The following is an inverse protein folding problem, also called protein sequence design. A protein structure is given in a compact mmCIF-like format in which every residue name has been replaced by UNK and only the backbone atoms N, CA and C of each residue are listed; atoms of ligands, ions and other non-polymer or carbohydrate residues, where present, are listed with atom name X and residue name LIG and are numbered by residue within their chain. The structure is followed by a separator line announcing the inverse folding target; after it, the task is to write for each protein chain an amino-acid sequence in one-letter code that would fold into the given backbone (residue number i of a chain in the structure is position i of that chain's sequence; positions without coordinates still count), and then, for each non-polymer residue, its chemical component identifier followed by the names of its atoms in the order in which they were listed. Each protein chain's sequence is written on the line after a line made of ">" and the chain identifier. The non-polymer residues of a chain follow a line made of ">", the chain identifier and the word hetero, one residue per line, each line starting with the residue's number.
data_IF_717685847052
#
_entry.id   IF_717685847052
#
_cell.length_a   1.000
_cell.length_b   1.000
_cell.length_c   1.000
_cell.angle_alpha   90.00
_cell.angle_beta   90.00
_cell.angle_gamma   90.00
#
_symmetry.space_group_name_H-M   'P 1'
#
loop_
_entity.id
_entity.type
_entity.pdbx_description
1 polymer ?
#
# COMPACT_ATOMS: atom_id res chain seq x y z
N UNK A 1 -34.00 15.53 -4.73
CA UNK A 1 -33.66 16.77 -3.79
C UNK A 1 -32.13 17.20 -3.91
N UNK A 2 -31.74 18.36 -3.56
CA UNK A 2 -30.48 18.43 -3.93
C UNK A 2 -29.70 19.12 -2.81
N UNK A 3 -28.41 18.80 -2.07
CA UNK A 3 -27.66 19.18 -1.44
C UNK A 3 -27.13 20.57 -2.02
N UNK A 4 -26.25 21.30 -1.29
CA UNK A 4 -25.95 22.17 -1.29
C UNK A 4 -24.93 22.50 -0.11
N UNK A 5 -23.03 23.05 -0.47
CA UNK A 5 -22.72 23.66 0.19
C UNK A 5 -22.38 25.15 -0.29
N UNK A 6 -22.27 26.22 0.83
CA UNK A 6 -22.14 27.94 0.99
C UNK A 6 -21.11 28.00 1.20
N UNK A 7 -20.60 29.18 0.46
CA UNK A 7 -19.36 29.91 0.79
C UNK A 7 -19.60 30.96 0.37
N UNK A 8 -20.33 32.31 1.07
CA UNK A 8 -20.23 33.76 1.29
C UNK A 8 -19.41 34.62 1.83
N UNK A 9 -19.47 35.82 1.22
CA UNK A 9 -18.58 36.83 1.22
C UNK A 9 -19.14 37.89 2.26
N UNK A 10 -19.77 38.10 3.32
CA UNK A 10 -20.79 38.95 3.99
C UNK A 10 -20.61 40.68 3.55
N UNK A 11 -19.31 41.03 4.35
CA UNK A 11 -18.68 42.55 4.72
C UNK A 11 -16.95 42.54 4.15
N UNK A 12 -16.56 43.52 3.72
CA UNK A 12 -15.29 43.78 3.69
C UNK A 12 -14.63 44.35 4.98
N UNK A 13 -13.32 44.08 4.97
CA UNK A 13 -12.29 44.74 6.04
C UNK A 13 -12.91 45.92 6.46
N UNK A 14 -13.44 46.93 6.19
CA UNK A 14 -14.25 47.96 6.94
C UNK A 14 -15.64 47.73 7.28
N UNK A 15 -16.37 46.41 7.13
CA UNK A 15 -17.57 46.52 7.38
C UNK A 15 -18.75 47.20 6.12
N UNK A 16 -18.39 47.29 5.03
CA UNK A 16 -19.32 47.62 4.17
C UNK A 16 -19.69 46.36 3.32
N UNK A 17 -20.71 46.06 2.60
CA UNK A 17 -21.57 44.92 2.14
C UNK A 17 -21.20 45.02 1.01
N UNK A 18 -20.31 43.81 0.48
CA UNK A 18 -19.50 43.46 -0.51
C UNK A 18 -20.82 42.45 -1.94
N UNK A 19 -20.46 42.93 -2.69
CA UNK A 19 -21.79 42.76 -4.21
C UNK A 19 -20.40 42.36 -5.52
N UNK A 20 -21.07 41.41 -6.31
CA UNK A 20 -20.61 41.27 -8.02
C UNK A 20 -20.27 42.38 -8.26
N UNK A 21 -21.24 43.54 -8.21
CA UNK A 21 -21.24 44.68 -9.18
C UNK A 21 -20.00 45.32 -8.55
N UNK A 22 -19.48 45.39 -7.31
CA UNK A 22 -18.71 46.28 -7.26
C UNK A 22 -17.61 45.17 -5.82
N UNK A 23 -16.83 44.57 -6.52
CA UNK A 23 -16.04 43.50 -5.73
C UNK A 23 -14.81 44.09 -5.27
N UNK A 24 -14.56 44.17 -4.15
CA UNK A 24 -12.61 44.59 -3.90
C UNK A 24 -11.82 43.30 -4.11
N UNK A 25 -10.76 43.68 -4.28
CA UNK A 25 -9.75 43.04 -4.66
C UNK A 25 -9.14 42.23 -3.67
N UNK A 26 -9.09 42.04 -3.02
CA UNK A 26 -9.03 41.04 -1.32
C UNK A 26 -10.91 39.72 -1.27
N UNK A 27 -11.56 40.13 -1.89
CA UNK A 27 -12.55 39.31 -2.35
C UNK A 27 -12.98 38.58 -3.44
N UNK A 28 -12.41 39.39 -4.32
CA UNK A 28 -12.34 38.83 -5.68
C UNK A 28 -11.16 37.74 -5.68
N UNK A 29 -9.94 37.85 -5.60
CA UNK A 29 -9.01 36.76 -4.75
C UNK A 29 -9.74 36.03 -3.90
N UNK A 30 -10.36 36.32 -3.31
CA UNK A 30 -11.12 35.43 -2.17
C UNK A 30 -11.96 34.20 -2.97
N UNK A 31 -13.05 35.06 -3.78
CA UNK A 31 -13.78 34.04 -4.73
C UNK A 31 -13.09 33.01 -5.82
N UNK A 32 -11.60 33.77 -6.10
CA UNK A 32 -11.12 32.79 -7.38
C UNK A 32 -10.91 31.72 -6.22
N UNK A 33 -10.10 31.48 -4.93
CA UNK A 33 -9.74 30.30 -4.88
C UNK A 33 -11.10 29.95 -4.10
N UNK A 34 -11.89 30.23 -3.66
CA UNK A 34 -13.86 29.21 -3.51
C UNK A 34 -13.58 28.51 -4.57
N UNK A 35 -13.51 29.43 -5.66
CA UNK A 35 -14.35 28.63 -7.24
C UNK A 35 -13.38 27.23 -7.71
N UNK A 36 -12.08 27.89 -7.17
CA UNK A 36 -11.40 26.72 -7.66
C UNK A 36 -11.44 25.33 -6.84
N UNK A 37 -11.35 25.64 -5.77
CA UNK A 37 -11.01 24.83 -4.57
C UNK A 37 -12.56 23.83 -4.78
N UNK A 38 -13.88 24.35 -5.21
CA UNK A 38 -15.09 23.84 -5.02
C UNK A 38 -14.86 23.18 -6.41
N UNK A 39 -14.45 23.64 -7.28
CA UNK A 39 -14.76 23.08 -8.76
C UNK A 39 -13.38 21.33 -8.70
N UNK A 40 -12.46 21.78 -8.25
CA UNK A 40 -11.63 20.74 -7.68
C UNK A 40 -11.87 19.63 -6.89
N UNK A 41 -12.86 19.91 -5.93
CA UNK A 41 -13.54 19.50 -4.83
C UNK A 41 -14.67 18.10 -5.64
N UNK A 42 -15.14 18.73 -6.39
CA UNK A 42 -16.04 18.33 -7.27
C UNK A 42 -15.65 17.06 -8.68
N UNK A 43 -14.09 17.59 -9.02
CA UNK A 43 -13.48 16.75 -10.33
C UNK A 43 -12.91 15.66 -9.18
N UNK A 44 -12.60 15.40 -8.51
CA UNK A 44 -12.24 14.61 -7.55
C UNK A 44 -12.63 13.48 -7.14
N UNK A 45 -14.36 12.93 -8.04
CA UNK A 45 -15.34 12.29 -7.79
C UNK A 45 -15.45 11.45 -9.26
N UNK A 46 -15.78 10.32 -8.95
CA UNK A 46 -15.47 9.81 -10.96
C UNK A 46 -17.00 9.86 -11.91
N UNK A 47 -17.56 10.20 -10.99
CA UNK A 47 -19.05 10.96 -11.82
C UNK A 47 -19.41 12.23 -11.22
N UNK A 48 -19.44 13.60 -11.99
CA UNK A 48 -19.27 14.54 -11.51
C UNK A 48 -20.54 15.11 -12.22
N UNK A 49 -21.08 14.76 -13.20
CA UNK A 49 -21.80 15.28 -14.46
C UNK A 49 -23.29 16.28 -13.86
N UNK A 50 -23.61 15.83 -12.54
CA UNK A 50 -24.94 16.73 -11.92
C UNK A 50 -23.98 17.10 -10.76
N UNK A 51 -22.93 17.46 -10.67
CA UNK A 51 -22.45 18.34 -9.81
C UNK A 51 -22.45 19.93 -10.47
N UNK A 52 -22.94 20.94 -9.95
CA UNK A 52 -23.23 22.24 -10.84
C UNK A 52 -22.28 22.97 -9.55
N UNK A 53 -21.49 24.28 -9.77
CA UNK A 53 -21.14 25.15 -9.40
C UNK A 53 -21.86 26.37 -9.74
N UNK A 54 -22.85 27.09 -8.43
CA UNK A 54 -23.60 28.33 -8.78
C UNK A 54 -23.01 29.71 -8.11
N UNK A 55 -22.94 31.01 -8.67
CA UNK A 55 -22.88 32.07 -8.27
C UNK A 55 -24.03 32.84 -8.32
N UNK A 56 -24.79 33.48 -7.46
CA UNK A 56 -25.54 34.44 -6.64
C UNK A 56 -25.93 35.66 -7.10
N UNK A 57 -26.80 36.15 -7.68
CA UNK A 57 -26.94 37.87 -8.04
C UNK A 57 -26.85 38.36 -7.09
N UNK A 58 -26.20 39.89 -6.99
CA UNK A 58 -26.26 40.56 -5.41
C UNK A 58 -25.93 40.05 -4.10
N UNK A 59 -24.94 39.29 -4.10
CA UNK A 59 -24.09 38.71 -3.45
C UNK A 59 -22.70 37.68 -3.74
N UNK A 60 -21.79 37.97 -3.04
CA UNK A 60 -20.36 37.05 -3.30
C UNK A 60 -20.31 35.72 -2.67
N UNK A 61 -21.13 35.04 -3.19
CA UNK A 61 -21.52 34.02 -2.87
C UNK A 61 -21.66 32.83 -4.34
N UNK A 62 -20.41 31.58 -3.68
CA UNK A 62 -20.46 30.70 -4.17
C UNK A 62 -20.78 29.44 -3.55
N UNK A 63 -21.56 28.27 -4.40
CA UNK A 63 -22.42 27.18 -4.12
C UNK A 63 -22.20 26.05 -5.05
N UNK A 64 -21.40 24.86 -3.68
CA UNK A 64 -21.54 23.19 -4.53
C UNK A 64 -22.80 22.97 -4.59
N UNK A 65 -23.46 22.63 -6.09
CA UNK A 65 -25.11 22.19 -5.69
C UNK A 65 -24.29 20.36 -6.32
N UNK A 66 -25.41 19.54 -5.25
CA UNK A 66 -24.88 18.25 -5.57
C UNK A 66 -25.97 17.22 -5.28
N UNK A 67 -26.43 16.21 -5.96
CA UNK A 67 -28.03 15.22 -5.95
C UNK A 67 -27.92 14.99 -4.27
N UNK A 68 -28.75 14.34 -4.07
CA UNK A 68 -28.83 14.23 -2.52
C UNK A 68 -28.54 12.29 -2.52
N UNK A 69 -28.76 11.55 -3.55
CA UNK A 69 -27.76 10.39 -3.75
C UNK A 69 -26.74 10.45 -3.61
N UNK A 70 -25.68 11.31 -3.84
CA UNK A 70 -24.43 11.50 -3.85
C UNK A 70 -23.58 11.30 -2.70
N UNK A 71 -24.37 10.63 -1.95
CA UNK A 71 -23.64 10.71 -0.18
C UNK A 71 -22.56 10.45 -0.18
N UNK A 72 -21.50 10.46 -0.69
CA UNK A 72 -20.13 10.07 -0.44
C UNK A 72 -19.83 11.25 -0.42
N UNK A 73 -20.23 12.59 -1.11
CA UNK A 73 -20.03 14.09 -1.25
C UNK A 73 -19.95 14.37 -0.06
N UNK A 74 -21.24 14.23 0.70
CA UNK A 74 -21.77 14.78 1.94
C UNK A 74 -20.56 14.12 3.23
N UNK A 75 -20.46 13.13 2.87
CA UNK A 75 -19.26 11.52 3.95
C UNK A 75 -18.13 12.65 3.96
N UNK A 76 -17.59 13.12 3.05
CA UNK A 76 -16.47 13.53 2.55
C UNK A 76 -16.49 14.91 3.36
N UNK A 77 -17.12 15.90 3.15
CA UNK A 77 -17.40 17.19 3.77
C UNK A 77 -17.79 16.78 4.95
N UNK A 78 -18.20 16.02 5.55
CA UNK A 78 -18.03 15.92 7.27
C UNK A 78 -17.37 15.76 7.44
N UNK A 79 -16.60 14.62 7.30
CA UNK A 79 -14.94 13.85 7.84
C UNK A 79 -14.21 14.46 7.63
N UNK A 80 -13.97 15.73 6.66
CA UNK A 80 -12.71 16.56 6.37
C UNK A 80 -13.34 17.79 7.41
N UNK A 81 -14.70 18.69 8.04
CA UNK A 81 -15.30 19.14 9.19
C UNK A 81 -14.79 18.61 10.70
N UNK A 82 -15.17 17.71 10.47
CA UNK A 82 -14.68 16.51 11.89
C UNK A 82 -13.33 16.48 12.12
N UNK A 83 -12.43 16.57 11.03
CA UNK A 83 -10.70 15.73 11.01
C UNK A 83 -10.89 14.49 10.95
N UNK A 84 -11.32 13.65 10.32
CA UNK A 84 -11.33 12.24 10.05
C UNK A 84 -11.01 11.95 9.26
N UNK A 85 -11.35 12.56 7.62
CA UNK A 85 -10.46 12.29 6.66
C UNK A 85 -9.25 11.74 6.72
N UNK A 86 -8.95 10.84 5.22
CA UNK A 86 -8.01 10.00 5.04
C UNK A 86 -7.38 10.73 3.70
N UNK A 87 -8.50 11.55 3.10
CA UNK A 87 -7.94 11.93 1.49
C UNK A 87 -7.52 12.89 1.48
N UNK A 88 -6.16 12.61 1.35
CA UNK A 88 -5.39 13.86 2.01
C UNK A 88 -5.32 15.25 0.32
N UNK A 89 -5.64 14.88 -0.84
CA UNK A 89 -6.37 15.93 -1.51
C UNK A 89 -7.36 16.35 -1.32
N UNK A 90 -8.45 16.01 -1.05
CA UNK A 90 -9.97 16.85 -0.67
C UNK A 90 -9.77 17.47 0.34
N UNK A 91 -9.14 17.27 1.34
CA UNK A 91 -8.90 17.88 2.46
C UNK A 91 -7.60 19.54 2.05
N UNK A 92 -6.69 19.04 1.19
CA UNK A 92 -6.15 20.27 0.88
C UNK A 92 -6.71 21.25 0.23
N UNK A 93 -8.13 21.03 0.06
CA UNK A 93 -8.28 21.79 -1.37
C UNK A 93 -9.80 22.78 0.21
N UNK A 94 -10.04 21.75 0.84
CA UNK A 94 -10.63 22.93 1.95
C UNK A 94 -10.02 23.92 2.96
N UNK A 95 -8.50 22.96 2.97
CA UNK A 95 -7.67 24.11 3.85
C UNK A 95 -7.47 25.37 2.80
N UNK A 96 -7.04 25.09 1.18
CA UNK A 96 -7.07 26.38 0.81
C UNK A 96 -8.22 27.72 1.27
N UNK A 97 -9.43 26.88 1.30
CA UNK A 97 -10.22 27.87 1.51
C UNK A 97 -11.18 28.36 2.96
N UNK A 98 -10.40 27.43 3.80
CA UNK A 98 -10.09 27.91 5.41
C UNK A 98 -8.76 28.77 5.76
N UNK A 99 -7.69 28.94 5.19
CA UNK A 99 -6.67 29.72 4.40
C UNK A 99 -6.98 31.01 4.37
N UNK A 100 -7.81 30.96 3.48
CA UNK A 100 -8.07 32.45 2.72
C UNK A 100 -9.57 32.98 3.89
N UNK A 101 -10.24 32.52 4.17
CA UNK A 101 -11.33 32.67 5.51
C UNK A 101 -10.49 33.27 6.16
N UNK A 102 -9.29 33.04 6.87
CA UNK A 102 -8.41 33.78 8.41
C UNK A 102 -7.80 34.38 7.97
N UNK A 103 -7.06 34.95 6.67
CA UNK A 103 -5.99 35.81 6.52
C UNK A 103 -6.68 37.61 6.31
N UNK A 104 -7.83 37.50 5.64
CA UNK A 104 -8.32 38.95 4.65
C UNK A 104 -8.68 39.47 4.94
N UNK A 105 -9.03 39.36 6.80
CA UNK A 105 -10.67 39.83 7.71
C UNK A 105 -11.26 40.48 6.46
N UNK A 106 -12.05 40.00 5.84
CA UNK A 106 -13.35 39.93 5.34
C UNK A 106 -14.13 38.86 6.56
N UNK A 107 -15.79 39.19 6.58
CA UNK A 107 -16.55 38.58 6.53
C UNK A 107 -17.49 37.52 6.15
N UNK A 108 -17.20 36.16 7.00
CA UNK A 108 -18.09 35.00 5.68
C UNK A 108 -19.02 34.42 6.86
N UNK A 109 -19.68 33.23 5.49
CA UNK A 109 -20.66 32.51 5.87
C UNK A 109 -20.47 31.53 5.56
N UNK A 110 -20.15 30.19 6.19
CA UNK A 110 -19.98 29.01 5.59
C UNK A 110 -21.48 28.06 6.08
N UNK A 111 -22.03 27.93 4.84
CA UNK A 111 -23.37 27.17 5.10
C UNK A 111 -23.54 25.73 4.23
N UNK A 112 -24.00 24.50 5.22
CA UNK A 112 -24.17 23.37 4.00
C UNK A 112 -25.62 23.05 4.27
N UNK A 113 -26.05 22.72 3.50
CA UNK A 113 -27.40 22.06 3.72
C UNK A 113 -27.71 20.99 2.81
N UNK A 114 -28.20 20.22 3.59
CA UNK A 114 -28.56 18.79 2.89
C UNK A 114 -30.11 18.13 3.64
N UNK A 115 -30.77 17.32 2.33
CA UNK A 115 -32.18 17.18 3.17
C UNK A 115 -32.87 18.61 3.68
N UNK A 116 -33.09 19.95 3.35
CA UNK A 116 -33.27 20.96 3.83
C UNK A 116 -33.31 21.21 5.45
N UNK A 117 -31.90 20.44 5.82
CA UNK A 117 -31.32 20.98 7.03
C UNK A 117 -30.28 21.69 6.83
N UNK A 118 -29.99 22.87 7.22
CA UNK A 118 -29.02 23.83 7.06
C UNK A 118 -28.09 23.85 8.09
N UNK A 119 -26.61 23.75 8.12
CA UNK A 119 -25.78 23.60 9.28
C UNK A 119 -24.58 24.53 9.15
N UNK A 120 -24.75 25.96 10.02
CA UNK A 120 -23.78 26.27 10.12
C UNK A 120 -22.31 26.43 10.40
N UNK A 121 -21.04 25.82 9.27
CA UNK A 121 -19.82 25.61 9.55
C UNK A 121 -18.82 26.77 9.24
N UNK A 122 -19.06 27.78 9.73
CA UNK A 122 -18.49 29.33 9.87
C UNK A 122 -17.42 29.13 10.48
N UNK A 123 -17.62 28.66 11.98
CA UNK A 123 -17.08 28.38 12.98
C UNK A 123 -15.16 26.98 12.69
N UNK A 124 -15.85 26.21 11.74
CA UNK A 124 -15.52 25.27 11.24
C UNK A 124 -13.89 25.52 10.69
N UNK A 125 -14.76 26.33 10.09
CA UNK A 125 -13.46 27.34 8.71
C UNK A 125 -12.75 28.62 9.45
N UNK A 126 -13.10 28.90 10.65
CA UNK A 126 -12.24 30.49 11.52
C UNK A 126 -11.37 29.58 12.39
N UNK A 127 -11.83 28.33 12.73
CA UNK A 127 -11.18 27.94 14.10
C UNK A 127 -9.72 27.19 13.58
N UNK A 128 -9.98 25.53 14.21
CA UNK A 128 -7.80 24.72 14.10
C UNK A 128 -8.28 24.44 12.98
N UNK A 129 -7.07 24.71 12.30
CA UNK A 129 -6.66 23.85 10.69
C UNK A 129 -7.25 21.89 10.69
N UNK A 130 -7.73 22.08 9.34
CA UNK A 130 -8.30 21.28 8.92
C UNK A 130 -6.84 20.07 9.00
N UNK A 131 -6.99 18.81 9.54
CA UNK A 131 -6.06 18.09 9.52
C UNK A 131 -5.46 17.32 8.47
N UNK A 132 -4.45 17.34 7.57
CA UNK A 132 -3.89 16.13 6.95
C UNK A 132 -3.45 14.96 7.35
N UNK A 133 -4.39 13.92 7.37
CA UNK A 133 -3.98 13.03 7.78
C UNK A 133 -2.93 12.18 7.04
N UNK A 134 -2.38 10.98 7.26
CA UNK A 134 -1.30 10.65 6.28
C UNK A 134 -2.38 9.51 6.06
N UNK A 135 -2.73 9.34 4.73
CA UNK A 135 -3.53 8.30 3.55
C UNK A 135 -3.27 6.90 4.85
N UNK A 136 -4.36 5.91 4.28
CA UNK A 136 -4.53 4.62 5.03
C UNK A 136 -3.29 4.02 4.29
N UNK A 137 -2.53 3.23 5.31
CA UNK A 137 -1.15 2.93 4.54
C UNK A 137 -1.90 1.35 3.37
N UNK A 138 -1.80 1.44 2.37
CA UNK A 138 -1.91 -0.08 2.22
C UNK A 138 -0.79 -0.97 2.31
N UNK A 139 -1.64 -1.81 2.71
CA UNK A 139 -1.38 -3.28 3.61
C UNK A 139 -0.19 -3.67 2.05
N UNK A 140 1.12 -3.84 2.52
CA UNK A 140 1.77 -4.34 2.16
C UNK A 140 1.77 -6.01 1.86
N UNK A 141 1.83 -6.76 0.46
CA UNK A 141 1.40 -7.83 0.03
C UNK A 141 2.46 -8.63 -0.67
N UNK A 142 2.46 -10.16 -0.35
CA UNK A 142 3.85 -10.62 -0.78
C UNK A 142 3.14 -12.09 -1.28
N UNK A 143 4.07 -12.76 -1.80
CA UNK A 143 3.90 -13.96 -2.40
C UNK A 143 5.44 -14.83 -2.74
N UNK A 144 5.57 -16.13 -2.88
CA UNK A 144 6.25 -17.15 -2.98
C UNK A 144 6.10 -17.04 -4.85
N UNK A 145 6.95 -17.04 -5.86
CA UNK A 145 6.69 -17.19 -7.16
C UNK A 145 7.84 -17.71 -7.42
N UNK A 146 7.37 -19.05 -8.46
CA UNK A 146 9.02 -19.83 -8.92
C UNK A 146 8.87 -19.42 -11.06
N UNK A 147 9.96 -19.02 -11.00
CA UNK A 147 10.23 -18.48 -12.44
C UNK A 147 11.01 -19.20 -13.02
N UNK A 148 10.60 -19.68 -14.44
CA UNK A 148 11.66 -20.00 -15.58
C UNK A 148 11.57 -19.49 -16.45
N UNK A 149 12.97 -18.98 -16.78
CA UNK A 149 13.39 -18.31 -18.01
C UNK A 149 14.74 -17.98 -18.24
N UNK A 150 15.24 -16.69 -18.97
CA UNK A 150 16.65 -16.39 -19.52
C UNK A 150 17.35 -15.41 -18.90
N UNK A 151 18.41 -15.74 -18.25
CA UNK A 151 18.91 -14.26 -17.93
C UNK A 151 19.25 -13.32 -18.93
N UNK A 152 18.98 -11.89 -19.03
CA UNK A 152 19.22 -11.30 -20.81
C UNK A 152 20.37 -9.99 -19.92
N UNK A 153 20.44 -9.72 -18.75
CA UNK A 153 21.36 -8.73 -17.86
C UNK A 153 21.38 -9.01 -16.84
N UNK A 154 22.86 -8.69 -15.79
CA UNK A 154 23.29 -9.21 -14.59
C UNK A 154 23.64 -7.61 -14.07
N UNK A 155 23.39 -6.54 -12.76
CA UNK A 155 23.99 -5.54 -12.85
C UNK A 155 23.57 -5.24 -11.87
N UNK A 156 23.55 -3.35 -11.61
CA UNK A 156 23.05 -2.39 -10.69
C UNK A 156 24.08 -1.97 -9.84
N UNK A 157 24.28 -0.95 -9.79
CA UNK A 157 25.66 0.17 -8.86
C UNK A 157 25.57 -0.06 -7.53
N UNK A 158 24.11 -0.15 -7.18
CA UNK A 158 23.81 0.27 -5.45
C UNK A 158 23.06 -0.93 -5.01
N UNK A 159 22.10 -1.82 -5.47
CA UNK A 159 21.72 -3.15 -4.98
C UNK A 159 22.05 -4.05 -6.50
N UNK A 160 23.02 -4.90 -6.14
CA UNK A 160 22.93 -6.10 -7.15
C UNK A 160 21.56 -7.01 -7.68
N UNK A 161 21.24 -7.34 -8.69
CA UNK A 161 20.69 -7.48 -9.26
C UNK A 161 20.39 -8.76 -10.67
N UNK A 162 19.27 -9.35 -11.21
CA UNK A 162 19.43 -9.55 -12.39
C UNK A 162 18.17 -9.85 -13.02
N UNK A 163 18.09 -9.22 -14.54
CA UNK A 163 17.02 -9.35 -15.14
C UNK A 163 16.37 -10.42 -16.30
N UNK A 164 15.57 -11.24 -15.63
CA UNK A 164 15.18 -12.28 -16.62
C UNK A 164 13.91 -12.11 -17.64
N UNK A 165 13.64 -13.15 -18.37
CA UNK A 165 12.76 -12.96 -19.36
C UNK A 165 12.18 -14.47 -19.23
N UNK A 166 10.62 -14.53 -19.24
CA UNK A 166 9.98 -15.36 -18.94
C UNK A 166 8.77 -14.70 -20.06
N UNK A 167 8.96 -16.14 -20.99
CA UNK A 167 7.83 -15.44 -22.25
C UNK A 167 7.89 -14.31 -23.03
N UNK A 168 6.93 -13.66 -22.84
CA UNK A 168 7.10 -12.16 -23.28
C UNK A 168 6.90 -10.89 -21.68
N UNK A 169 7.67 -11.32 -20.81
CA UNK A 169 7.41 -10.41 -19.44
C UNK A 169 9.22 -10.41 -19.24
N UNK A 170 9.73 -9.44 -18.91
CA UNK A 170 10.86 -9.11 -18.16
C UNK A 170 10.30 -8.65 -16.49
N UNK A 171 11.32 -9.59 -16.02
CA UNK A 171 11.25 -9.07 -14.77
C UNK A 171 12.67 -8.88 -13.96
N UNK A 172 12.71 -7.58 -13.19
CA UNK A 172 14.21 -7.29 -12.11
C UNK A 172 14.20 -8.38 -10.81
N UNK A 173 15.16 -9.08 -10.38
CA UNK A 173 15.15 -9.66 -9.59
C UNK A 173 16.28 -9.16 -8.42
N UNK A 174 16.24 -8.39 -7.47
CA UNK A 174 16.97 -8.47 -6.86
C UNK A 174 17.53 -9.28 -6.17
N UNK A 175 19.23 -9.96 -5.77
CA UNK A 175 19.71 -10.97 -5.21
C UNK A 175 21.23 -9.68 -4.84
N UNK A 176 21.95 -11.17 -4.33
CA UNK A 176 23.09 -10.55 -3.90
C UNK A 176 24.57 -11.22 -4.70
N UNK A 177 26.06 -10.48 -5.14
CA UNK A 177 26.57 -10.75 -5.64
C UNK A 177 26.98 -12.68 -6.12
N UNK A 178 27.11 -12.90 -4.91
CA UNK A 178 27.46 -14.11 -5.06
C UNK A 178 26.35 -15.18 -5.63
N UNK A 179 25.06 -14.41 -4.95
CA UNK A 179 24.49 -15.36 -6.39
C UNK A 179 24.06 -14.84 -7.36
N UNK A 180 23.74 -13.98 -8.21
CA UNK A 180 24.07 -13.48 -9.62
C UNK A 180 25.40 -14.28 -10.60
N UNK A 181 26.62 -14.82 -9.32
CA UNK A 181 26.93 -15.47 -10.09
C UNK A 181 26.91 -16.60 -10.16
N UNK A 182 26.51 -17.33 -9.16
CA UNK A 182 25.93 -18.44 -9.33
C UNK A 182 25.15 -18.93 -10.41
N UNK A 183 24.27 -18.02 -10.93
CA UNK A 183 23.10 -18.16 -11.80
C UNK A 183 23.94 -18.16 -13.26
N UNK A 184 25.22 -18.25 -13.34
CA UNK A 184 26.02 -17.55 -14.32
C UNK A 184 25.76 -16.33 -15.41
N UNK A 185 26.45 -16.49 -16.43
CA UNK A 185 26.42 -15.32 -17.44
C UNK A 185 25.12 -14.70 -17.99
N UNK A 186 25.10 -14.06 -18.92
CA UNK A 186 23.96 -13.49 -19.49
C UNK A 186 23.84 -14.93 -20.84
N UNK A 187 22.62 -14.69 -20.87
CA UNK A 187 21.69 -16.36 -22.09
C UNK A 187 21.84 -17.28 -21.29
N UNK A 188 21.84 -17.53 -20.02
CA UNK A 188 21.53 -18.79 -19.48
C UNK A 188 20.40 -18.80 -18.89
N UNK A 189 19.43 -20.03 -19.32
CA UNK A 189 18.84 -20.36 -18.58
C UNK A 189 18.60 -20.64 -17.02
N UNK A 190 17.61 -20.21 -16.41
CA UNK A 190 17.28 -19.90 -14.64
C UNK A 190 16.41 -20.40 -14.24
N UNK A 191 16.52 -21.39 -13.33
CA UNK A 191 15.02 -22.12 -12.36
C UNK A 191 15.03 -21.52 -10.96
N UNK A 192 14.22 -20.24 -11.18
CA UNK A 192 14.21 -19.50 -9.47
C UNK A 192 13.29 -19.12 -9.04
N UNK A 193 13.23 -19.37 -7.41
CA UNK A 193 12.29 -19.13 -6.52
C UNK A 193 12.26 -17.86 -5.92
N UNK A 194 11.26 -16.76 -6.15
CA UNK A 194 11.26 -15.88 -5.69
C UNK A 194 10.37 -15.34 -4.61
N UNK A 195 10.47 -14.01 -3.82
CA UNK A 195 9.71 -13.50 -3.10
C UNK A 195 9.16 -12.14 -4.11
N UNK A 196 8.03 -12.00 -4.37
CA UNK A 196 7.29 -11.08 -4.89
C UNK A 196 6.60 -10.01 -3.49
N UNK A 197 7.14 -8.91 -3.64
CA UNK A 197 6.53 -8.02 -2.94
C UNK A 197 5.17 -6.87 -3.59
N UNK A 198 4.03 -6.68 -3.23
CA UNK A 198 4.12 -5.21 -3.41
C UNK A 198 2.78 -4.75 -2.99
N UNK A 199 2.72 -2.80 -3.29
CA UNK A 199 1.64 -2.09 -2.43
C UNK A 199 0.49 -2.05 -3.37
N UNK A 200 0.98 -1.78 -4.56
CA UNK A 200 0.21 -1.55 -6.14
C UNK A 200 0.62 -2.43 -6.57
N UNK A 201 0.15 -2.44 -7.97
CA UNK A 201 0.09 -3.55 -8.98
C UNK A 201 1.63 -2.59 -9.82
N UNK A 202 1.67 -1.32 -9.91
CA UNK A 202 2.95 -0.37 -10.40
C UNK A 202 4.09 -0.47 -9.38
N UNK A 203 4.32 -1.16 -7.92
CA UNK A 203 5.29 -1.16 -7.12
C UNK A 203 5.48 -2.48 -7.08
N UNK A 204 6.00 -3.75 -8.04
CA UNK A 204 6.35 -4.84 -7.45
C UNK A 204 7.71 -4.96 -7.22
N UNK A 205 8.32 -5.44 -6.49
CA UNK A 205 9.63 -5.72 -5.81
C UNK A 205 9.78 -7.46 -6.00
N UNK A 206 10.96 -7.59 -6.76
CA UNK A 206 10.91 -9.09 -6.88
C UNK A 206 12.17 -9.36 -6.17
N UNK A 207 12.63 -10.44 -5.21
CA UNK A 207 13.98 -10.94 -4.87
C UNK A 207 13.89 -12.25 -4.58
N UNK A 208 15.20 -12.94 -4.67
CA UNK A 208 15.66 -14.49 -5.05
C UNK A 208 15.62 -14.86 -3.94
N UNK A 209 15.03 -15.84 -3.55
CA UNK A 209 15.45 -16.82 -2.86
C UNK A 209 16.28 -18.01 -3.32
N UNK A 210 15.97 -18.66 -4.28
CA UNK A 210 16.95 -20.21 -4.73
C UNK A 210 16.98 -19.82 -6.10
N UNK A 211 18.09 -20.12 -6.44
CA UNK A 211 18.44 -21.00 -8.16
C UNK A 211 18.77 -22.70 -7.80
N UNK A 212 17.84 -22.98 -8.57
CA UNK A 212 17.37 -24.65 -9.11
C UNK A 212 18.50 -24.77 -9.82
N UNK A 213 19.54 -25.25 -9.85
CA UNK A 213 20.78 -25.97 -11.13
C UNK A 213 20.09 -27.04 -11.83
N UNK A 214 19.17 -27.84 -11.33
CA UNK A 214 18.70 -29.18 -12.11
C UNK A 214 16.73 -28.45 -11.85
N UNK A 215 16.27 -28.80 -13.14
CA UNK A 215 14.84 -28.36 -13.27
C UNK A 215 13.83 -29.37 -12.05
N UNK A 216 14.44 -30.66 -11.91
CA UNK A 216 13.51 -32.10 -11.22
C UNK A 216 13.50 -31.22 -9.68
N UNK A 217 14.34 -30.55 -9.34
CA UNK A 217 14.54 -29.49 -8.29
C UNK A 217 13.62 -28.65 -8.28
N UNK A 218 13.62 -27.97 -8.90
CA UNK A 218 12.90 -26.80 -9.27
C UNK A 218 11.43 -27.16 -9.07
N UNK A 219 11.15 -28.06 -10.14
CA UNK A 219 9.66 -28.73 -9.63
C UNK A 219 9.07 -29.32 -8.69
N UNK A 220 10.01 -30.18 -8.31
CA UNK A 220 10.08 -30.67 -6.63
C UNK A 220 9.36 -29.44 -5.52
N UNK A 221 10.25 -28.50 -5.79
CA UNK A 221 9.81 -27.43 -4.26
C UNK A 221 8.37 -26.50 -5.09
N UNK A 222 8.48 -25.99 -6.09
CA UNK A 222 7.26 -25.74 -6.51
C UNK A 222 5.90 -26.29 -6.67
N UNK A 223 5.99 -27.53 -6.73
CA UNK A 223 5.05 -28.13 -6.46
C UNK A 223 4.77 -28.62 -5.09
N UNK A 224 5.91 -28.71 -4.09
CA UNK A 224 5.50 -28.58 -2.49
C UNK A 224 5.22 -27.55 -2.35
N UNK A 225 5.23 -26.38 -2.28
CA UNK A 225 5.26 -24.92 -2.38
C UNK A 225 3.35 -24.76 -2.79
N UNK A 226 3.27 -24.95 -4.12
CA UNK A 226 1.49 -25.12 -4.57
C UNK A 226 0.84 -25.67 -3.81
N UNK A 227 1.18 -27.27 -3.43
CA UNK A 227 0.64 -27.82 -2.62
C UNK A 227 0.12 -27.37 -0.57
N UNK A 228 1.66 -26.90 -0.50
CA UNK A 228 1.11 -26.36 0.80
C UNK A 228 0.28 -25.11 0.70
N UNK A 229 0.06 -24.65 -0.35
CA UNK A 229 -0.80 -23.38 -0.47
C UNK A 229 -2.06 -23.67 -0.72
N UNK A 230 -2.29 -24.49 -0.58
CA UNK A 230 -3.94 -25.57 -1.16
C UNK A 230 -4.13 -25.89 0.28
N UNK A 231 -3.52 -26.53 1.56
CA UNK A 231 -4.47 -26.32 2.93
C UNK A 231 -4.22 -25.42 4.15
N UNK A 232 -5.33 -25.84 4.43
CA UNK A 232 -5.55 -25.37 5.34
C UNK A 232 -4.99 -25.46 7.03
N UNK A 233 -5.50 -24.59 7.73
CA UNK A 233 -5.23 -24.54 9.27
C UNK A 233 -3.88 -25.07 9.77
N UNK A 234 -4.46 -26.76 10.09
CA UNK A 234 -3.53 -27.55 10.55
C UNK A 234 -2.75 -28.36 10.39
N UNK A 235 -3.39 -28.82 8.68
CA UNK A 235 -2.73 -29.82 7.75
C UNK A 235 -1.57 -29.59 7.01
N UNK A 236 -1.71 -27.94 6.62
CA UNK A 236 -0.46 -27.85 6.21
C UNK A 236 0.91 -27.77 7.15
N UNK A 237 0.66 -27.99 8.16
CA UNK A 237 2.35 -27.97 9.63
C UNK A 237 2.53 -29.52 9.31
N UNK A 238 1.37 -30.31 9.43
CA UNK A 238 1.94 -32.02 9.23
C UNK A 238 2.51 -32.13 7.69
N UNK A 239 1.57 -31.38 6.51
CA UNK A 239 2.17 -31.69 5.39
C UNK A 239 3.77 -31.05 5.74
N UNK A 240 4.05 -29.98 5.67
CA UNK A 240 5.63 -29.31 6.11
C UNK A 240 6.29 -30.38 6.85
N UNK A 241 5.67 -31.20 7.98
CA UNK A 241 6.54 -31.83 9.03
C UNK A 241 6.98 -33.08 7.58
N UNK A 242 6.02 -33.76 7.48
CA UNK A 242 6.33 -34.87 6.69
C UNK A 242 7.07 -34.72 5.16
N UNK A 243 6.75 -33.65 4.55
CA UNK A 243 7.82 -33.30 3.65
C UNK A 243 9.32 -33.40 4.01
N UNK A 244 9.77 -32.98 5.70
CA UNK A 244 10.80 -32.70 6.34
C UNK A 244 11.25 -34.28 6.42
N UNK A 245 10.52 -35.42 6.89
CA UNK A 245 10.78 -36.40 6.63
C UNK A 245 11.10 -36.95 5.72
N UNK A 246 10.42 -36.96 4.70
CA UNK A 246 10.09 -37.62 3.14
C UNK A 246 11.84 -36.99 2.40
N UNK A 247 12.26 -36.07 2.93
CA UNK A 247 13.50 -35.75 2.63
C UNK A 247 14.93 -36.08 3.66
N UNK A 248 14.39 -36.47 4.60
CA UNK A 248 15.09 -37.19 5.82
C UNK A 248 15.09 -38.82 5.47
N UNK A 249 14.37 -39.62 4.82
CA UNK A 249 14.34 -41.05 4.51
C UNK A 249 14.49 -41.20 3.40
N UNK A 250 14.90 -40.11 2.48
CA UNK A 250 15.44 -40.46 1.11
C UNK A 250 16.70 -41.17 1.23
N UNK A 251 17.16 -42.09 0.58
CA UNK A 251 18.84 -42.69 0.81
C UNK A 251 19.80 -41.64 0.11
N UNK A 252 19.41 -40.77 -0.89
CA UNK A 252 20.16 -39.82 -1.57
C UNK A 252 20.21 -38.54 -0.75
N UNK A 253 19.64 -38.65 0.18
CA UNK A 253 19.51 -37.33 0.73
C UNK A 253 20.70 -35.88 0.76
N UNK A 254 20.55 -35.22 -0.25
CA UNK A 254 22.07 -34.24 0.02
C UNK A 254 20.86 -33.25 1.20
N UNK A 255 21.88 -32.97 2.20
CA UNK A 255 21.76 -31.54 3.23
C UNK A 255 20.95 -30.37 2.13
N UNK A 256 21.68 -30.56 0.91
CA UNK A 256 21.15 -28.89 0.19
C UNK A 256 19.34 -28.93 -0.32
N UNK A 257 18.83 -30.13 0.40
CA UNK A 257 17.50 -30.03 -0.05
C UNK A 257 16.77 -29.19 1.45
N UNK A 258 17.15 -29.85 2.19
CA UNK A 258 16.86 -28.93 3.72
C UNK A 258 17.31 -27.69 3.54
N UNK A 259 18.32 -27.30 3.46
CA UNK A 259 18.87 -26.09 2.68
C UNK A 259 18.01 -25.38 1.95
N UNK A 260 17.54 -26.36 0.86
CA UNK A 260 16.72 -24.86 0.30
C UNK A 260 15.51 -24.82 0.25
N UNK A 261 14.74 -25.88 1.25
CA UNK A 261 13.70 -25.59 1.84
C UNK A 261 13.20 -24.53 3.21
N UNK A 262 14.32 -24.54 4.01
CA UNK A 262 14.65 -23.60 5.11
C UNK A 262 14.93 -22.26 4.57
N UNK A 263 15.60 -21.80 3.12
CA UNK A 263 15.38 -20.73 2.36
C UNK A 263 14.09 -20.00 1.60
N UNK A 264 13.55 -21.41 1.47
CA UNK A 264 11.95 -20.93 0.63
C UNK A 264 10.82 -20.60 1.52
N UNK A 265 11.22 -20.75 2.72
CA UNK A 265 10.45 -20.37 4.42
C UNK A 265 11.28 -19.08 4.99
N UNK A 266 12.50 -19.01 5.02
CA UNK A 266 13.05 -18.31 5.70
C UNK A 266 12.71 -16.39 5.35
N UNK A 267 11.60 -16.07 5.51
CA UNK A 267 11.46 -14.76 4.72
C UNK A 267 10.34 -13.72 5.47
N UNK A 268 10.23 -12.86 5.54
CA UNK A 268 9.59 -11.66 6.40
C UNK A 268 7.78 -12.08 6.27
N UNK A 269 7.15 -12.82 5.28
CA UNK A 269 6.37 -13.06 5.03
C UNK A 269 5.41 -14.31 6.29
N UNK A 270 6.89 -15.32 5.77
CA UNK A 270 6.53 -16.60 7.40
C UNK A 270 6.81 -16.41 8.76
N UNK A 271 6.51 -14.46 9.28
CA UNK A 271 6.69 -14.30 10.50
C UNK A 271 4.98 -14.37 10.81
N UNK A 272 4.13 -14.03 9.87
CA UNK A 272 2.38 -13.66 10.13
C UNK A 272 2.36 -15.43 10.47
N UNK A 273 2.94 -16.25 9.93
CA UNK A 273 2.94 -17.43 10.36
C UNK A 273 3.92 -18.48 10.92
N UNK A 274 3.85 -17.95 12.42
CA UNK A 274 5.01 -18.70 13.05
C UNK A 274 4.95 -20.00 13.07
N UNK A 275 3.79 -20.95 12.98
CA UNK A 275 3.38 -22.25 12.76
C UNK A 275 4.83 -22.78 11.66
N UNK A 276 4.71 -22.45 10.50
CA UNK A 276 5.90 -22.39 9.80
C UNK A 276 7.42 -23.13 9.92
N UNK A 277 7.45 -21.79 10.78
CA UNK A 277 9.02 -21.72 11.39
C UNK A 277 9.17 -22.83 12.27
N UNK A 278 8.79 -23.06 13.37
CA UNK A 278 8.38 -23.57 13.83
C UNK A 278 8.17 -25.03 14.15
N UNK A 279 7.73 -25.49 12.66
CA UNK A 279 7.54 -26.59 12.53
C UNK A 279 8.78 -27.15 11.98
N UNK A 280 9.02 -26.29 10.98
CA UNK A 280 10.64 -26.59 10.38
C UNK A 280 11.61 -26.59 11.05
N UNK A 281 11.59 -25.78 12.19
CA UNK A 281 12.71 -25.85 13.21
C UNK A 281 12.49 -27.14 14.05
N UNK A 282 11.24 -27.55 14.36
CA UNK A 282 11.07 -28.59 15.33
C UNK A 282 11.60 -30.16 14.36
N UNK A 283 11.06 -30.73 13.61
CA UNK A 283 10.73 -31.14 12.49
C UNK A 283 12.44 -31.43 12.09
N UNK A 284 13.35 -30.07 12.00
CA UNK A 284 15.00 -30.51 11.55
C UNK A 284 15.58 -31.02 12.94
N UNK A 285 15.23 -30.15 14.14
CA UNK A 285 16.33 -30.39 15.09
C UNK A 285 16.89 -31.79 15.71
N UNK A 286 16.40 -32.68 15.78
CA UNK A 286 16.80 -34.14 15.54
C UNK A 286 17.90 -34.04 15.24
N UNK A 287 18.24 -34.10 13.86
CA UNK A 287 19.02 -34.23 12.83
C UNK A 287 20.57 -32.87 12.90
N UNK A 288 20.24 -31.85 13.49
CA UNK A 288 21.39 -31.25 13.81
C UNK A 288 22.64 -31.36 14.17
N UNK A 289 22.83 -32.05 15.38
CA UNK A 289 24.10 -32.69 15.82
C UNK A 289 25.00 -33.50 14.75
N UNK A 290 24.26 -33.88 13.97
CA UNK A 290 25.02 -34.72 12.63
C UNK A 290 25.14 -34.29 11.68
N UNK A 291 24.93 -32.92 11.64
CA UNK A 291 25.41 -31.93 10.07
C UNK A 291 25.57 -30.54 10.64
N UNK A 292 26.64 -30.24 10.05
CA UNK A 292 27.05 -28.96 10.36
C UNK A 292 26.66 -27.72 10.03
N UNK A 293 26.34 -28.37 8.45
CA UNK A 293 26.18 -27.45 7.77
C UNK A 293 24.77 -27.01 7.35
N UNK A 294 23.76 -27.67 7.60
CA UNK A 294 22.33 -27.71 7.95
C UNK A 294 22.24 -26.87 9.58
N UNK A 295 23.06 -26.61 10.54
CA UNK A 295 23.16 -25.39 11.44
C UNK A 295 22.97 -24.23 11.21
N UNK A 296 23.92 -23.62 10.30
CA UNK A 296 23.89 -22.56 9.62
C UNK A 296 22.54 -21.73 9.51
N UNK A 297 22.23 -22.65 8.21
CA UNK A 297 20.48 -22.13 7.98
C UNK A 297 19.44 -22.27 8.91
N UNK A 298 19.63 -23.58 10.12
CA UNK A 298 19.01 -23.79 11.30
C UNK A 298 18.54 -22.34 11.97
N UNK A 299 20.28 -22.00 12.31
CA UNK A 299 20.61 -20.91 13.14
C UNK A 299 19.70 -19.79 12.42
N UNK A 300 19.85 -19.11 11.28
CA UNK A 300 19.57 -18.36 10.73
C UNK A 300 17.63 -17.87 10.72
N UNK A 301 17.28 -19.05 10.34
CA UNK A 301 15.92 -19.34 10.89
C UNK A 301 15.21 -19.22 12.28
N UNK A 302 16.15 -19.82 13.23
CA UNK A 302 15.66 -19.70 14.76
C UNK A 302 15.82 -17.93 15.01
N UNK A 303 16.83 -17.46 14.62
CA UNK A 303 17.09 -16.21 15.38
C UNK A 303 15.57 -15.62 14.59
N UNK A 304 15.26 -15.64 13.53
CA UNK A 304 13.85 -14.89 13.03
C UNK A 304 13.01 -15.33 13.55
N UNK A 305 12.67 -16.40 14.02
CA UNK A 305 11.77 -16.78 14.78
C UNK A 305 11.72 -16.16 16.03
N UNK A 306 12.65 -16.09 16.83
CA UNK A 306 12.89 -15.07 18.44
C UNK A 306 12.54 -13.93 17.80
N UNK A 307 12.90 -13.46 16.95
CA UNK A 307 13.14 -11.98 16.87
C UNK A 307 11.44 -11.53 16.93
N UNK A 308 10.69 -12.04 16.29
CA UNK A 308 9.31 -12.19 16.44
C UNK A 308 8.36 -12.43 17.68
N UNK A 309 9.00 -13.06 18.45
CA UNK A 309 8.37 -13.70 19.92
C UNK A 309 8.80 -12.94 20.72
N UNK A 310 8.12 -12.54 22.03
CA UNK A 310 8.28 -12.22 23.13
C UNK A 310 8.84 -12.94 24.24
N UNK A 311 8.90 -14.13 23.87
CA UNK A 311 9.50 -15.48 25.12
C UNK A 311 10.87 -15.34 24.51
N UNK A 312 11.21 -15.22 23.16
CA UNK A 312 12.61 -15.28 22.70
C UNK A 312 12.88 -16.58 22.40
N UNK A 313 12.13 -17.65 22.78
CA UNK A 313 12.36 -19.19 22.93
C UNK A 313 11.90 -20.19 21.79
N UNK A 314 12.60 -21.43 21.56
CA UNK A 314 12.42 -21.75 20.13
C UNK A 314 11.27 -23.16 20.43
#
# INVERSE_FOLDING_TARGET
>A
MENELKIKILSNSNGEKVSLDNISIDAADALKVFIESLSDFAKSYNDNSDVKLSMKDGCIETILIYPADKTEISEDIDEIITGKSFETHRTKLFKNIQDKIKLNGLEYSVLLKENNIEKDLTKNFKDKNFPLRRGKKVQLKFEIVFLHGEIFEAGGKSKTNVHITVGDKDFKIDCTKPQATAMGGVYNKVNLSVLKKWRTETNIEYILIENYSKEKDYDYFKKLHEEFKKKNTLEKYDYLHDKVVEILEDENIHTNNIIKLLRLYNNQYTDKDRGILRTLLMSIKPILKENDEISYYYNEVAKRFRYGSKSQKI
#
